data_IF_783391078008
#
_entry.id   IF_783391078008
#
_cell.length_a   1.000
_cell.length_b   1.000
_cell.length_c   1.000
_cell.angle_alpha   90.00
_cell.angle_beta   90.00
_cell.angle_gamma   90.00
#
_symmetry.space_group_name_H-M   'P 1'
#
loop_
_entity.id
_entity.type
_entity.pdbx_description
1 polymer ?
#
# COMPACT_ATOMS: atom_id res chain seq x y z
N UNK A 1 40.95 -4.22 15.45
CA UNK A 1 40.25 -3.87 14.10
C UNK A 1 39.47 -4.01 14.18
N UNK A 2 38.58 -3.31 13.73
CA UNK A 2 36.86 -3.61 13.56
C UNK A 2 36.49 -4.25 12.58
N UNK A 3 36.90 -5.18 11.80
CA UNK A 3 36.26 -5.43 10.22
C UNK A 3 34.43 -4.85 10.22
N UNK A 4 34.99 -4.41 9.32
CA UNK A 4 32.97 -3.96 9.05
C UNK A 4 32.63 -5.14 8.65
N UNK A 5 31.44 -5.63 9.43
CA UNK A 5 30.78 -6.45 8.85
C UNK A 5 30.30 -6.69 6.97
N UNK A 6 30.26 -7.19 5.96
CA UNK A 6 29.69 -7.09 5.03
C UNK A 6 27.61 -7.07 5.69
N UNK A 7 27.46 -6.71 5.09
CA UNK A 7 25.84 -6.36 4.95
C UNK A 7 25.01 -7.17 3.85
N UNK A 8 24.13 -7.80 4.61
CA UNK A 8 23.06 -8.41 4.02
C UNK A 8 21.86 -7.12 4.01
N UNK A 9 21.46 -7.44 2.74
CA UNK A 9 20.05 -5.88 2.63
C UNK A 9 19.03 -6.78 2.32
N UNK A 10 17.89 -7.11 2.91
CA UNK A 10 16.77 -7.62 2.93
C UNK A 10 15.75 -6.66 2.80
N UNK A 11 15.33 -6.56 1.47
CA UNK A 11 14.30 -5.59 1.01
C UNK A 11 12.95 -6.73 0.77
N UNK A 12 11.44 -5.66 1.69
CA UNK A 12 10.49 -6.02 1.91
C UNK A 12 9.14 -4.76 2.19
N UNK A 13 8.17 -5.41 2.16
CA UNK A 13 7.02 -4.39 2.10
C UNK A 13 6.58 -4.56 3.70
N UNK A 14 6.53 -3.54 4.64
CA UNK A 14 5.79 -3.60 5.93
C UNK A 14 4.77 -4.78 6.53
N UNK A 15 3.98 -5.20 5.66
CA UNK A 15 3.29 -6.73 5.53
C UNK A 15 4.23 -8.01 5.97
N UNK A 16 5.53 -7.75 5.05
CA UNK A 16 6.26 -8.89 5.22
C UNK A 16 7.58 -9.50 6.38
N UNK A 17 7.60 -7.96 7.17
CA UNK A 17 8.03 -7.84 8.18
C UNK A 17 8.44 -9.67 8.96
N UNK A 18 7.51 -10.48 9.31
CA UNK A 18 7.56 -11.73 9.70
C UNK A 18 8.23 -12.65 8.63
N UNK A 19 8.69 -12.25 7.41
CA UNK A 19 9.25 -13.17 6.68
C UNK A 19 10.67 -12.59 6.77
N UNK A 20 11.14 -11.17 6.72
CA UNK A 20 11.86 -10.73 6.66
C UNK A 20 13.39 -11.38 7.83
N UNK A 21 12.46 -10.43 9.51
CA UNK A 21 12.71 -10.84 10.61
C UNK A 21 13.14 -12.46 10.68
N UNK A 22 12.67 -13.38 10.36
CA UNK A 22 12.76 -14.82 10.41
C UNK A 22 14.08 -15.17 9.54
N UNK A 23 14.20 -14.30 8.78
CA UNK A 23 15.73 -14.81 7.59
C UNK A 23 16.44 -13.91 7.91
N UNK A 24 16.41 -12.89 8.43
CA UNK A 24 17.28 -12.30 9.48
C UNK A 24 18.08 -12.77 10.40
N UNK A 25 16.89 -13.46 11.41
CA UNK A 25 17.63 -14.33 12.65
C UNK A 25 18.41 -15.90 12.18
N UNK A 26 17.88 -16.78 11.00
CA UNK A 26 18.26 -17.57 10.39
C UNK A 26 19.60 -17.19 10.03
N UNK A 27 19.85 -16.02 8.99
CA UNK A 27 21.07 -15.89 8.61
C UNK A 27 22.03 -15.56 9.47
N UNK A 28 21.91 -14.51 10.59
CA UNK A 28 22.72 -14.35 11.69
C UNK A 28 23.13 -15.30 12.37
N UNK A 29 22.23 -16.38 12.84
CA UNK A 29 22.75 -17.36 13.48
C UNK A 29 23.96 -18.22 12.43
N UNK A 30 23.65 -18.81 11.65
CA UNK A 30 24.53 -19.53 10.52
C UNK A 30 25.46 -19.27 10.16
N UNK A 31 25.55 -17.68 10.09
CA UNK A 31 26.75 -17.07 9.94
C UNK A 31 27.74 -16.77 11.08
N UNK A 32 27.52 -17.03 12.45
CA UNK A 32 27.46 -16.71 13.57
C UNK A 32 28.52 -15.06 13.84
N UNK A 33 27.07 -14.60 13.39
CA UNK A 33 27.44 -12.60 12.99
C UNK A 33 28.23 -12.47 12.46
N UNK A 34 29.08 -13.04 11.42
CA UNK A 34 29.80 -12.47 10.37
C UNK A 34 29.52 -11.54 9.45
N UNK A 35 28.16 -11.67 9.49
CA UNK A 35 27.45 -10.80 8.58
C UNK A 35 26.47 -9.86 9.47
N UNK A 36 25.88 -8.29 8.85
CA UNK A 36 25.31 -7.67 9.40
C UNK A 36 23.89 -7.91 8.97
N UNK A 37 22.92 -8.03 9.34
CA UNK A 37 21.56 -7.97 8.19
C UNK A 37 20.70 -7.02 8.94
N UNK A 38 20.68 -6.05 6.99
CA UNK A 38 19.70 -4.51 7.24
C UNK A 38 18.12 -5.31 6.43
N UNK A 39 17.14 -4.67 7.19
CA UNK A 39 15.99 -4.94 7.01
C UNK A 39 15.75 -4.07 6.44
N UNK A 40 14.55 -3.49 5.20
CA UNK A 40 13.96 -2.20 5.10
C UNK A 40 12.35 -1.89 5.86
N UNK A 41 12.64 -1.28 6.81
CA UNK A 41 11.37 -0.95 7.50
C UNK A 41 10.46 -0.10 6.47
N UNK A 42 9.49 -1.02 5.89
CA UNK A 42 8.56 0.07 4.58
C UNK A 42 8.38 1.77 4.80
N UNK A 43 8.70 2.28 3.44
CA UNK A 43 8.30 3.45 3.51
C UNK A 43 6.72 4.04 3.47
N UNK A 44 6.25 3.69 4.64
CA UNK A 44 4.85 4.41 5.18
C UNK A 44 5.01 5.80 5.85
N UNK A 45 6.40 5.76 6.32
CA UNK A 45 6.79 7.26 6.97
C UNK A 45 7.82 8.10 5.90
N UNK A 46 8.08 8.14 4.60
CA UNK A 46 8.80 9.42 3.88
C UNK A 46 8.36 10.72 4.78
N UNK A 47 8.95 10.86 5.16
CA UNK A 47 9.32 12.73 5.66
C UNK A 47 10.54 12.95 4.32
N UNK A 48 10.04 14.23 3.78
CA UNK A 48 10.94 14.64 2.76
C UNK A 48 12.54 14.67 3.49
N UNK A 49 13.76 14.51 3.29
CA UNK A 49 14.83 14.19 3.46
C UNK A 49 14.76 14.30 4.97
N UNK A 50 14.26 12.98 5.28
CA UNK A 50 14.61 12.34 6.52
C UNK A 50 15.73 11.26 6.83
N UNK A 51 16.55 11.48 7.87
CA UNK A 51 18.03 10.10 8.29
C UNK A 51 17.72 9.25 7.48
N UNK A 52 16.24 8.56 7.35
CA UNK A 52 15.80 6.97 6.81
C UNK A 52 16.55 6.94 5.76
N UNK A 53 15.96 7.60 4.97
CA UNK A 53 16.95 7.46 2.95
C UNK A 53 18.37 7.30 3.15
N UNK A 54 18.95 7.93 4.06
CA UNK A 54 20.28 7.98 4.13
C UNK A 54 20.68 6.54 5.01
N UNK A 55 19.77 6.15 5.61
CA UNK A 55 19.98 5.08 5.99
C UNK A 55 19.99 3.90 4.95
N UNK A 56 19.28 3.91 4.65
CA UNK A 56 18.98 2.81 3.04
C UNK A 56 19.32 3.17 2.30
N UNK A 57 20.31 4.46 1.74
CA UNK A 57 21.41 4.80 0.73
C UNK A 57 22.17 4.24 1.42
N UNK A 58 23.04 4.53 2.20
CA UNK A 58 23.90 3.45 3.20
C UNK A 58 23.84 2.25 2.84
N UNK A 59 23.01 1.63 3.63
CA UNK A 59 23.12 -0.01 3.44
C UNK A 59 23.28 -0.44 1.61
N UNK A 60 22.43 0.21 0.87
CA UNK A 60 22.56 -0.24 -0.09
C UNK A 60 23.57 0.09 -1.11
N UNK A 61 24.82 1.02 -0.83
CA UNK A 61 26.22 1.34 -0.88
C UNK A 61 26.85 0.78 -0.51
N UNK A 62 26.72 -0.38 0.76
CA UNK A 62 27.45 -1.16 1.56
C UNK A 62 27.45 -2.60 1.53
N UNK A 63 25.92 -3.02 1.29
CA UNK A 63 25.74 -4.63 1.14
C UNK A 63 26.45 -5.20 0.36
N UNK A 64 27.14 -6.18 0.59
CA UNK A 64 27.21 -7.63 -0.87
C UNK A 64 26.34 -8.44 -1.04
N UNK A 65 25.44 -8.30 -0.61
CA UNK A 65 24.25 -9.03 -1.29
C UNK A 65 23.21 -8.03 -0.83
N UNK A 66 22.30 -8.77 -1.92
CA UNK A 66 20.83 -7.84 -1.55
C UNK A 66 19.54 -9.02 -1.83
N UNK A 67 18.63 -9.61 -0.86
CA UNK A 67 17.85 -10.59 -0.85
C UNK A 67 16.67 -9.63 -1.41
N UNK A 68 15.51 -9.76 -1.79
CA UNK A 68 14.16 -9.18 -2.53
C UNK A 68 13.15 -10.64 -2.36
N UNK A 69 12.09 -9.98 -1.13
CA UNK A 69 11.15 -10.95 -0.70
C UNK A 69 9.90 -10.62 -1.37
N UNK A 70 9.27 -11.28 -2.39
CA UNK A 70 8.76 -11.02 -3.15
C UNK A 70 7.29 -11.54 -3.62
N UNK A 71 6.32 -10.58 -3.20
CA UNK A 71 4.94 -11.36 -3.39
C UNK A 71 4.33 -10.55 -4.54
N UNK A 72 2.97 -11.45 -4.73
CA UNK A 72 2.31 -10.36 -5.76
C UNK A 72 1.88 -8.97 -5.03
N UNK A 73 2.22 -8.64 -4.12
CA UNK A 73 1.46 -7.59 -3.99
C UNK A 73 3.32 -6.42 -3.37
N UNK A 74 4.52 -6.73 -3.15
CA UNK A 74 5.38 -5.76 -2.95
C UNK A 74 6.59 -5.70 -4.34
N UNK A 75 6.42 -6.42 -5.63
CA UNK A 75 6.64 -6.54 -6.62
C UNK A 75 5.69 -5.28 -7.37
N UNK A 76 4.85 -4.81 -6.80
CA UNK A 76 3.74 -3.64 -7.71
C UNK A 76 4.60 -2.45 -6.39
N UNK A 77 5.63 -2.27 -5.41
CA UNK A 77 5.64 -1.43 -5.06
C UNK A 77 7.00 -0.74 -5.54
N UNK A 78 6.74 0.27 -6.17
CA UNK A 78 8.10 1.15 -6.64
C UNK A 78 9.46 1.62 -6.20
N UNK A 79 9.46 1.40 -5.01
CA UNK A 79 10.22 1.29 -3.94
C UNK A 79 11.19 -0.22 -4.17
N UNK A 80 10.31 -1.23 -4.02
CA UNK A 80 11.12 -2.46 -4.49
C UNK A 80 11.68 -2.83 -5.65
N UNK A 81 11.16 -2.27 -6.45
CA UNK A 81 11.94 -2.06 -7.66
C UNK A 81 13.01 -1.26 -8.05
N UNK A 82 12.89 -0.27 -7.31
CA UNK A 82 14.24 0.80 -6.68
C UNK A 82 15.17 0.49 -6.58
N UNK A 83 15.47 -0.39 -4.90
CA UNK A 83 16.05 -0.98 -4.51
C UNK A 83 16.72 -2.39 -5.43
N UNK A 84 16.20 -2.99 -5.52
CA UNK A 84 16.32 -4.16 -6.29
C UNK A 84 17.40 -3.89 -7.69
N UNK A 85 17.17 -2.28 -8.08
CA UNK A 85 17.68 -1.74 -9.34
C UNK A 85 19.30 -1.06 -8.83
N UNK A 86 18.98 -0.31 -7.60
CA UNK A 86 20.45 -0.51 -6.90
C UNK A 86 21.74 -1.42 -6.73
N UNK A 87 21.30 -2.36 -5.85
CA UNK A 87 21.76 -3.97 -5.92
C UNK A 87 22.08 -3.91 -7.32
N UNK A 88 21.87 -4.30 -8.52
CA UNK A 88 22.15 -4.73 -9.46
C UNK A 88 22.96 -3.94 -10.60
N UNK A 89 22.95 -2.71 -10.30
CA UNK A 89 23.89 -1.40 -10.50
C UNK A 89 25.11 -1.39 -10.45
N UNK A 90 25.14 -2.06 -9.04
CA UNK A 90 26.25 -1.87 -8.07
C UNK A 90 27.19 -3.57 -8.37
N UNK A 91 26.64 -4.37 -9.53
CA UNK A 91 26.83 -6.03 -9.70
C UNK A 91 27.37 -6.89 -8.36
N UNK A 92 26.29 -6.43 -7.29
CA UNK A 92 26.16 -7.17 -6.18
C UNK A 92 25.00 -8.54 -6.51
N UNK A 93 25.01 -9.52 -5.96
CA UNK A 93 23.99 -10.85 -6.38
C UNK A 93 22.91 -9.95 -5.36
N UNK A 94 21.52 -10.33 -6.65
CA UNK A 94 20.29 -9.39 -5.65
C UNK A 94 19.75 -11.03 -6.05
N UNK A 95 18.82 -11.37 -4.80
CA UNK A 95 18.12 -12.69 -4.86
C UNK A 95 17.11 -12.80 -4.79
N UNK A 96 15.87 -12.44 -5.77
CA UNK A 96 14.54 -12.30 -5.44
C UNK A 96 14.01 -13.44 -4.68
N UNK A 97 12.90 -13.76 -3.19
CA UNK A 97 13.06 -14.83 -2.56
C UNK A 97 11.31 -14.22 -2.75
N UNK A 98 10.38 -15.74 -3.37
CA UNK A 98 9.38 -15.46 -3.84
C UNK A 98 8.45 -16.54 -2.95
N UNK A 99 7.31 -16.07 -2.33
CA UNK A 99 6.13 -16.22 -1.34
C UNK A 99 4.80 -16.01 -1.93
N UNK A 100 3.78 -16.20 -1.08
CA UNK A 100 2.54 -16.21 -1.64
C UNK A 100 1.83 -16.42 -2.93
N UNK A 101 2.58 -17.06 -3.40
CA UNK A 101 1.75 -18.06 -4.79
C UNK A 101 2.63 -17.08 -6.17
N UNK A 102 3.50 -16.11 -5.71
CA UNK A 102 4.56 -15.29 -7.08
C UNK A 102 5.73 -16.32 -6.97
N UNK A 103 6.21 -16.90 -8.05
CA UNK A 103 7.29 -18.06 -8.40
C UNK A 103 8.58 -17.28 -9.20
N UNK A 104 9.49 -17.68 -9.32
CA UNK A 104 10.56 -16.87 -10.15
C UNK A 104 10.08 -16.99 -11.22
N UNK A 105 9.52 -17.81 -11.99
CA UNK A 105 8.78 -18.00 -13.92
C UNK A 105 7.82 -16.46 -13.39
N UNK A 106 7.02 -16.50 -12.40
CA UNK A 106 6.04 -15.53 -13.00
C UNK A 106 6.95 -14.07 -12.31
N UNK A 107 7.66 -13.50 -11.91
CA UNK A 107 8.41 -12.25 -11.63
C UNK A 107 7.91 -11.59 -12.36
N UNK A 108 8.10 -10.18 -12.25
CA UNK A 108 7.84 -9.40 -13.50
C UNK A 108 8.81 -8.74 -13.59
N UNK A 109 9.87 -8.12 -14.65
CA UNK A 109 10.69 -7.48 -15.47
C UNK A 109 11.01 -6.51 -14.70
N UNK A 110 12.42 -6.26 -13.94
CA UNK A 110 13.68 -7.32 -14.18
C UNK A 110 14.00 -8.18 -13.52
N UNK A 111 13.08 -8.55 -12.51
CA UNK A 111 13.38 -9.02 -11.46
C UNK A 111 12.84 -10.61 -12.17
N UNK A 112 12.66 -11.10 -12.84
CA UNK A 112 12.74 -12.38 -13.72
C UNK A 112 14.19 -12.88 -14.31
N UNK A 113 15.10 -11.59 -14.45
CA UNK A 113 16.53 -12.45 -14.78
C UNK A 113 17.25 -12.37 -13.95
N UNK A 114 17.11 -12.13 -12.54
CA UNK A 114 17.99 -12.27 -11.66
C UNK A 114 17.60 -14.07 -10.65
N UNK A 115 16.61 -14.88 -11.35
CA UNK A 115 17.08 -16.19 -10.84
C UNK A 115 16.94 -16.32 -9.39
N UNK A 116 15.30 -15.78 -9.03
CA UNK A 116 15.32 -15.70 -7.84
C UNK A 116 14.66 -17.42 -7.56
N UNK A 117 14.29 -17.49 -5.66
CA UNK A 117 14.07 -18.63 -5.53
C UNK A 117 12.66 -18.83 -4.53
N UNK A 118 11.90 -19.66 -4.24
CA UNK A 118 10.77 -20.07 -3.91
C UNK A 118 10.96 -20.27 -1.86
N UNK A 119 10.85 -19.14 -1.15
CA UNK A 119 10.85 -18.95 0.10
C UNK A 119 10.20 -20.54 0.79
N UNK A 120 9.55 -21.43 0.39
CA UNK A 120 8.65 -22.99 0.50
C UNK A 120 9.54 -23.77 0.38
N UNK A 121 10.23 -23.83 -0.71
CA UNK A 121 11.12 -25.16 -0.90
C UNK A 121 12.49 -24.90 -0.09
N UNK A 122 13.04 -26.00 0.50
CA UNK A 122 14.26 -26.11 1.33
C UNK A 122 15.36 -26.32 0.45
N UNK A 123 14.99 -26.53 -0.80
CA UNK A 123 15.91 -27.03 -2.14
C UNK A 123 16.35 -25.80 -2.48
N UNK A 124 16.20 -25.40 -2.97
CA UNK A 124 15.51 -23.61 -3.90
C UNK A 124 16.44 -23.25 -2.45
N UNK A 125 16.59 -23.24 -1.20
CA UNK A 125 16.86 -22.36 -0.18
C UNK A 125 18.47 -22.64 -0.19
N UNK A 126 18.82 -23.64 -0.61
CA UNK A 126 19.79 -23.87 0.05
C UNK A 126 20.94 -23.84 -0.59
N UNK A 127 20.78 -23.47 -2.35
CA UNK A 127 21.10 -22.81 -3.31
C UNK A 127 21.50 -20.86 -2.91
N UNK A 128 20.95 -20.48 -2.11
CA UNK A 128 21.64 -19.22 -1.60
C UNK A 128 22.46 -19.56 -0.80
N UNK A 129 22.75 -20.29 -0.17
CA UNK A 129 23.99 -20.42 1.04
C UNK A 129 25.66 -20.31 0.42
N UNK A 130 25.60 -21.09 -0.50
CA UNK A 130 26.87 -20.77 -1.42
C UNK A 130 26.94 -19.76 -1.78
N UNK A 131 26.07 -18.74 -2.04
CA UNK A 131 25.97 -17.07 -2.43
C UNK A 131 26.32 -16.23 -1.56
N UNK A 132 25.66 -16.71 -0.34
CA UNK A 132 26.33 -15.90 1.04
C UNK A 132 27.47 -16.13 1.91
N UNK A 133 27.78 -17.31 1.40
CA UNK A 133 29.75 -17.81 2.20
C UNK A 133 30.02 -17.27 0.60
N UNK A 134 30.14 -16.93 -0.31
CA UNK A 134 31.07 -16.21 -1.14
C UNK A 134 31.42 -15.03 -1.15
N UNK A 135 30.39 -14.35 -0.80
CA UNK A 135 30.44 -12.86 -0.53
C UNK A 135 31.03 -12.53 0.74
N UNK A 136 31.00 -13.61 1.96
CA UNK A 136 31.81 -13.43 2.98
C UNK A 136 32.72 -13.99 2.76
N UNK A 137 33.29 -14.90 1.69
CA UNK A 137 34.65 -14.87 2.04
C UNK A 137 35.10 -16.44 2.42
N UNK A 138 33.48 -17.28 3.68
CA UNK A 138 33.87 -18.22 3.95
C UNK A 138 33.12 -19.81 3.34
N UNK A 139 33.54 -20.56 3.77
CA UNK A 139 32.64 -21.88 3.82
C UNK A 139 31.71 -21.75 4.31
N UNK A 140 30.23 -22.17 2.92
CA UNK A 140 28.92 -22.53 3.47
C UNK A 140 28.79 -23.57 4.37
N UNK A 141 27.96 -23.11 5.63
CA UNK A 141 27.63 -23.78 6.95
C UNK A 141 26.12 -24.43 5.88
N UNK A 142 26.39 -25.59 7.16
CA UNK A 142 25.23 -26.18 7.10
C UNK A 142 24.08 -25.54 7.56
N UNK A 143 22.79 -25.05 6.64
CA UNK A 143 22.02 -24.25 7.29
C UNK A 143 20.47 -25.07 7.51
N UNK A 144 19.80 -25.31 8.43
CA UNK A 144 17.94 -25.91 8.46
C UNK A 144 17.14 -24.90 8.23
N UNK A 145 16.45 -25.16 7.09
CA UNK A 145 15.31 -23.88 6.82
C UNK A 145 13.82 -24.48 7.27
N UNK A 146 14.00 -25.23 7.83
CA UNK A 146 12.95 -26.20 8.30
C UNK A 146 11.96 -25.15 9.09
N UNK A 147 11.91 -24.49 10.31
CA UNK A 147 11.83 -23.08 11.15
C UNK A 147 10.98 -22.03 10.17
N UNK A 148 12.12 -21.73 8.82
CA UNK A 148 12.02 -20.96 8.16
C UNK A 148 10.83 -20.71 6.84
N UNK A 149 11.23 -22.08 6.47
CA UNK A 149 9.77 -22.53 5.54
C UNK A 149 8.59 -22.54 5.88
N UNK A 150 8.54 -23.35 7.54
CA UNK A 150 7.06 -23.12 8.55
C UNK A 150 6.56 -21.97 8.51
N UNK A 151 7.56 -20.90 9.22
CA UNK A 151 7.20 -19.95 9.14
C UNK A 151 6.38 -18.69 7.96
N UNK A 152 7.28 -19.24 7.29
CA UNK A 152 6.69 -18.64 5.62
C UNK A 152 5.24 -19.59 5.64
N UNK A 153 5.06 -20.56 5.69
CA UNK A 153 3.88 -20.79 5.21
C UNK A 153 2.42 -20.88 6.46
N UNK A 154 3.19 -20.55 7.64
CA UNK A 154 2.13 -19.41 8.48
C UNK A 154 1.90 -18.70 8.14
N UNK A 155 2.99 -17.45 7.57
CA UNK A 155 2.39 -16.38 7.09
C UNK A 155 1.46 -16.35 5.99
N UNK A 156 1.87 -17.08 5.23
CA UNK A 156 1.10 -17.41 3.55
C UNK A 156 -0.64 -18.13 4.31
N UNK A 157 -0.58 -18.75 5.18
CA UNK A 157 -1.86 -19.31 5.55
C UNK A 157 -2.46 -18.00 6.18
N UNK A 158 -1.81 -17.52 7.09
CA UNK A 158 -2.58 -16.44 7.69
C UNK A 158 -3.34 -14.83 6.52
N UNK A 159 -2.56 -15.05 5.58
CA UNK A 159 -2.37 -13.84 4.81
C UNK A 159 -4.07 -14.06 3.91
N UNK A 160 -3.35 -15.16 3.40
CA UNK A 160 -4.85 -15.65 2.62
C UNK A 160 -6.02 -16.06 3.30
N UNK A 161 -5.55 -16.61 4.60
CA UNK A 161 -7.45 -16.63 5.30
C UNK A 161 -7.78 -14.56 5.93
N UNK A 162 -7.04 -13.97 6.25
CA UNK A 162 -7.30 -12.65 5.95
C UNK A 162 -7.31 -11.77 4.82
N UNK A 163 -7.53 -12.44 3.48
CA UNK A 163 -7.54 -11.96 2.16
C UNK A 163 -8.88 -12.50 2.19
N UNK A 164 -9.22 -14.22 2.21
CA UNK A 164 -10.19 -14.76 2.25
C UNK A 164 -11.35 -14.12 3.27
N UNK A 165 -11.19 -13.17 4.76
CA UNK A 165 -12.31 -13.04 5.18
C UNK A 165 -12.77 -11.36 4.95
N UNK A 166 -11.54 -10.93 4.25
CA UNK A 166 -11.81 -9.84 3.41
C UNK A 166 -12.33 -9.80 2.18
N UNK A 167 -12.31 -11.10 1.67
CA UNK A 167 -13.30 -11.58 -0.23
C UNK A 167 -14.35 -12.09 0.32
N UNK A 168 -14.57 -12.54 1.70
CA UNK A 168 -15.63 -13.36 2.14
C UNK A 168 -16.47 -12.59 2.84
N UNK A 169 -16.15 -11.76 3.52
CA UNK A 169 -16.71 -11.16 4.29
C UNK A 169 -17.71 -9.81 3.27
N UNK A 170 -19.11 -9.54 3.54
CA UNK A 170 -19.71 -8.85 3.31
C UNK A 170 -19.66 -7.69 4.21
N UNK A 171 -18.77 -7.94 5.44
CA UNK A 171 -18.72 -6.91 6.26
C UNK A 171 -17.49 -5.98 6.05
N UNK A 172 -16.87 -6.60 5.14
CA UNK A 172 -15.22 -5.47 4.79
C UNK A 172 -15.80 -4.46 3.72
N UNK A 173 -17.10 -4.85 3.06
CA UNK A 173 -17.78 -3.61 2.36
C UNK A 173 -18.85 -2.59 2.98
N UNK A 174 -18.91 -2.95 3.85
CA UNK A 174 -20.08 -2.26 5.05
C UNK A 174 -19.46 -1.23 5.64
N UNK A 175 -18.30 -0.93 6.34
CA UNK A 175 -17.68 0.33 6.81
C UNK A 175 -16.38 0.95 6.28
N UNK A 176 -15.99 0.37 4.63
CA UNK A 176 -14.89 0.47 4.29
C UNK A 176 -14.73 1.96 2.80
N UNK A 177 -15.15 3.05 3.94
CA UNK A 177 -15.21 4.44 3.08
C UNK A 177 -14.12 5.83 3.69
N UNK A 178 -13.43 5.92 3.45
CA UNK A 178 -12.29 7.14 4.12
C UNK A 178 -13.26 8.21 4.58
N UNK A 179 -13.04 9.53 5.00
CA UNK A 179 -13.81 10.56 5.39
C UNK A 179 -13.70 11.49 3.82
N UNK A 180 -13.27 11.67 3.18
CA UNK A 180 -13.10 12.33 1.98
C UNK A 180 -13.68 11.38 1.12
N UNK A 181 -14.32 9.79 0.55
CA UNK A 181 -14.58 9.10 0.08
C UNK A 181 -16.15 9.04 0.52
N UNK A 182 -16.16 9.28 1.75
CA UNK A 182 -17.53 9.12 2.35
C UNK A 182 -18.06 10.52 1.94
N UNK A 183 -17.48 11.56 2.46
CA UNK A 183 -18.08 13.23 1.52
C UNK A 183 -18.63 13.40 0.14
N UNK A 184 -17.57 12.87 -0.30
CA UNK A 184 -17.67 12.92 -1.95
C UNK A 184 -19.08 11.83 -2.00
N UNK A 185 -19.40 10.84 -2.03
CA UNK A 185 -20.36 9.69 -2.33
C UNK A 185 -21.44 10.67 -1.70
N UNK A 186 -21.45 10.56 -0.73
CA UNK A 186 -22.93 11.78 -0.30
C UNK A 186 -22.98 13.17 -1.05
N UNK A 187 -21.86 14.14 -1.34
CA UNK A 187 -22.24 15.33 -2.01
C UNK A 187 -22.98 14.51 -3.39
N UNK A 188 -21.93 13.66 -3.91
CA UNK A 188 -22.71 13.53 -5.57
C UNK A 188 -24.25 12.70 -5.17
N UNK A 189 -24.44 12.19 -4.16
CA UNK A 189 -25.74 11.66 -3.76
C UNK A 189 -26.75 13.21 -3.39
N UNK A 190 -26.21 13.78 -3.11
CA UNK A 190 -27.02 15.60 -2.63
C UNK A 190 -27.60 15.78 -3.78
N UNK A 191 -26.34 15.76 -4.70
CA UNK A 191 -26.30 16.90 -6.04
C UNK A 191 -27.64 16.30 -7.63
N UNK A 192 -27.80 15.03 -7.29
CA UNK A 192 -28.96 14.02 -7.69
C UNK A 192 -30.22 13.99 -7.41
N UNK A 193 -31.50 14.07 -8.11
CA UNK A 193 -32.84 13.85 -7.57
C UNK A 193 -33.14 12.20 -7.84
N UNK A 194 -32.60 11.55 -8.73
CA UNK A 194 -32.81 10.29 -8.99
C UNK A 194 -31.67 9.90 -9.27
N UNK A 195 -31.54 7.98 -9.17
CA UNK A 195 -30.47 6.89 -9.11
C UNK A 195 -30.21 6.47 -10.57
N UNK A 196 -28.92 6.65 -11.33
CA UNK A 196 -28.78 6.68 -12.32
C UNK A 196 -28.61 7.90 -13.28
N UNK A 197 -28.52 9.57 -12.41
CA UNK A 197 -28.38 10.20 -13.18
C UNK A 197 -26.69 10.72 -12.67
N UNK A 198 -26.43 12.21 -13.40
CA UNK A 198 -25.11 12.38 -13.67
C UNK A 198 -25.07 13.70 -12.89
N UNK A 199 -24.20 13.34 -11.06
CA UNK A 199 -23.92 14.88 -10.92
C UNK A 199 -22.89 15.74 -11.16
N UNK A 200 -22.74 16.66 -11.61
CA UNK A 200 -21.71 17.64 -12.40
C UNK A 200 -20.59 18.15 -11.22
N UNK A 201 -19.45 17.79 -11.90
CA UNK A 201 -17.99 17.60 -10.50
C UNK A 201 -17.61 19.20 -10.32
N UNK A 202 -18.38 19.76 -10.97
CA UNK A 202 -18.35 21.26 -10.51
C UNK A 202 -18.87 21.92 -9.90
N UNK A 203 -20.17 21.24 -9.00
CA UNK A 203 -21.00 21.53 -8.08
C UNK A 203 -20.42 20.63 -6.59
N UNK A 204 -20.14 19.56 -6.89
CA UNK A 204 -19.65 17.98 -6.19
C UNK A 204 -19.12 19.21 -5.22
N UNK A 205 -17.57 20.13 -6.56
CA UNK A 205 -15.93 20.34 -5.62
C UNK A 205 -16.61 21.90 -5.22
N UNK A 206 -17.82 22.42 -5.44
CA UNK A 206 -18.15 23.62 -4.63
C UNK A 206 -18.68 23.24 -2.92
N UNK A 207 -19.31 22.54 -3.62
CA UNK A 207 -20.17 21.41 -2.26
C UNK A 207 -19.14 20.63 -1.35
N UNK A 208 -18.07 20.42 -1.66
CA UNK A 208 -16.81 19.81 -0.41
C UNK A 208 -15.98 20.86 -0.01
N UNK A 209 -15.68 22.03 -1.00
CA UNK A 209 -15.28 23.16 -0.45
C UNK A 209 -15.50 23.81 0.54
N UNK A 210 -17.23 23.66 0.43
CA UNK A 210 -17.86 24.61 1.18
C UNK A 210 -18.03 23.68 2.68
N UNK A 211 -17.73 22.26 2.49
CA UNK A 211 -17.66 21.69 3.54
C UNK A 211 -16.59 21.42 4.07
N UNK A 212 -15.30 22.03 3.86
CA UNK A 212 -13.91 22.39 4.32
C UNK A 212 -12.74 21.18 3.88
N UNK A 213 -13.58 21.12 2.80
CA UNK A 213 -12.41 20.16 1.63
C UNK A 213 -11.58 20.82 1.10
N UNK A 214 -10.54 20.16 0.76
CA UNK A 214 -9.19 20.92 -0.48
C UNK A 214 -10.07 19.98 -1.58
N UNK A 215 -9.66 21.05 -2.92
CA UNK A 215 -9.81 20.42 -4.25
C UNK A 215 -8.90 19.07 -4.50
N UNK A 216 -7.92 18.21 -3.66
CA UNK A 216 -7.42 17.54 -3.73
C UNK A 216 -7.99 16.49 -3.56
N UNK A 217 -8.77 16.70 -2.03
CA UNK A 217 -9.70 15.43 -1.19
C UNK A 217 -10.88 14.96 -2.55
N UNK A 218 -11.57 15.58 -2.98
CA UNK A 218 -12.73 15.32 -4.40
C UNK A 218 -11.81 14.63 -4.94
N UNK A 219 -10.51 14.84 -5.75
CA UNK A 219 -9.84 14.11 -6.72
C UNK A 219 -9.40 12.61 -6.05
N UNK A 220 -8.76 12.57 -5.02
CA UNK A 220 -9.20 11.43 -4.27
C UNK A 220 -10.12 10.25 -4.10
N UNK A 221 -11.06 11.17 -3.57
CA UNK A 221 -12.09 10.34 -3.57
C UNK A 221 -12.81 9.74 -4.61
N UNK A 222 -13.30 10.55 -5.46
CA UNK A 222 -13.40 9.68 -7.03
C UNK A 222 -12.83 8.80 -7.17
N UNK A 223 -11.50 8.84 -7.39
CA UNK A 223 -10.32 7.57 -7.86
C UNK A 223 -10.96 6.40 -7.29
N UNK A 224 -10.92 7.01 -5.91
CA UNK A 224 -10.99 5.47 -4.92
C UNK A 224 -12.27 4.86 -5.24
N UNK A 225 -13.44 5.99 -5.22
CA UNK A 225 -14.97 5.61 -5.34
C UNK A 225 -14.86 4.97 -6.72
N UNK A 226 -14.17 4.98 -8.21
CA UNK A 226 -13.82 4.55 -9.22
C UNK A 226 -13.49 2.75 -8.94
N UNK A 227 -12.36 2.80 -8.51
CA UNK A 227 -11.61 1.65 -8.06
C UNK A 227 -12.67 0.91 -7.50
N UNK A 228 -13.87 1.11 -6.85
CA UNK A 228 -14.58 0.51 -5.88
C UNK A 228 -15.72 0.01 -6.49
N UNK A 229 -16.05 0.53 -7.61
CA UNK A 229 -17.27 0.37 -8.61
C UNK A 229 -18.33 1.22 -8.21
N UNK A 230 -18.27 2.30 -7.19
CA UNK A 230 -19.49 3.01 -6.66
C UNK A 230 -19.90 4.35 -7.58
N UNK A 231 -18.98 4.47 -8.23
CA UNK A 231 -19.16 5.80 -9.28
C UNK A 231 -18.45 5.73 -10.64
N UNK A 232 -19.00 5.75 -11.35
CA UNK A 232 -18.15 6.39 -12.86
C UNK A 232 -17.97 8.27 -13.34
N UNK A 233 -17.01 8.40 -13.45
CA UNK A 233 -16.72 9.80 -14.10
C UNK A 233 -16.97 10.12 -15.64
N UNK A 234 -17.26 11.03 -16.20
CA UNK A 234 -17.63 10.83 -17.33
C UNK A 234 -17.80 12.13 -18.18
N UNK A 235 -17.39 12.84 -19.15
CA UNK A 235 -17.32 13.93 -20.17
C UNK A 235 -19.00 14.09 -20.37
N UNK A 236 -19.86 15.32 -19.99
CA UNK A 236 -20.62 15.74 -20.53
C UNK A 236 -21.12 16.82 -21.19
N UNK A 237 -21.63 16.91 -21.97
CA UNK A 237 -22.00 17.99 -22.77
C UNK A 237 -22.63 18.87 -22.06
N UNK A 238 -21.86 19.71 -21.38
CA UNK A 238 -22.23 21.00 -20.62
C UNK A 238 -22.63 22.29 -21.03
N UNK A 239 -23.02 23.04 -20.51
CA UNK A 239 -23.86 24.60 -20.61
C UNK A 239 -23.05 24.93 -21.83
N UNK A 240 -23.58 25.57 -22.80
CA UNK A 240 -22.90 26.34 -24.13
C UNK A 240 -22.07 25.58 -24.87
N UNK A 241 -22.31 23.97 -24.82
CA UNK A 241 -21.37 22.92 -25.43
C UNK A 241 -19.92 22.72 -24.95
N UNK A 242 -19.63 23.01 -23.78
CA UNK A 242 -18.18 22.74 -23.06
C UNK A 242 -18.15 21.45 -22.60
N UNK A 243 -17.58 20.65 -22.92
CA UNK A 243 -17.52 19.27 -22.60
C UNK A 243 -17.36 19.66 -20.27
N UNK A 244 -18.01 19.14 -19.77
CA UNK A 244 -17.81 19.35 -18.18
C UNK A 244 -17.97 17.71 -17.51
N UNK A 245 -17.06 17.19 -16.66
CA UNK A 245 -16.58 16.40 -16.01
C UNK A 245 -17.92 16.10 -15.12
N UNK A 246 -18.47 14.84 -15.21
CA UNK A 246 -20.06 14.78 -13.96
C UNK A 246 -19.34 13.01 -13.66
N UNK A 247 -20.22 13.00 -12.39
CA UNK A 247 -19.99 11.77 -11.86
C UNK A 247 -21.69 10.91 -11.66
N UNK A 248 -21.15 9.79 -11.79
CA UNK A 248 -23.05 8.81 -11.21
C UNK A 248 -22.71 7.85 -10.66
N UNK A 249 -23.59 8.12 -9.75
CA UNK A 249 -23.17 6.59 -8.14
C UNK A 249 -23.45 5.58 -9.47
N UNK A 250 -23.23 4.29 -8.93
CA UNK A 250 -23.13 3.19 -9.59
C UNK A 250 -24.40 2.37 -8.45
N UNK A 251 -24.89 1.20 -8.81
CA UNK A 251 -25.54 0.31 -8.23
C UNK A 251 -25.25 0.20 -6.75
N UNK A 252 -23.65 -0.32 -6.60
CA UNK A 252 -23.47 -0.88 -5.91
C UNK A 252 -22.92 0.47 -4.87
N UNK A 253 -22.97 1.85 -5.05
CA UNK A 253 -22.81 3.12 -4.62
C UNK A 253 -24.14 2.87 -3.43
N UNK A 254 -25.32 3.03 -4.38
CA UNK A 254 -26.12 3.42 -4.11
C UNK A 254 -26.62 2.29 -2.97
N UNK A 255 -26.18 0.91 -3.15
CA UNK A 255 -26.70 -0.10 -2.37
C UNK A 255 -25.89 0.10 -1.39
N UNK A 256 -24.53 0.93 -1.32
CA UNK A 256 -23.65 0.87 -0.12
C UNK A 256 -24.67 2.07 0.96
N UNK A 257 -25.09 3.32 0.50
CA UNK A 257 -25.87 4.28 0.89
C UNK A 257 -26.82 3.97 1.46
N UNK A 258 -27.59 3.06 0.95
CA UNK A 258 -28.45 2.26 1.87
C UNK A 258 -28.29 1.72 2.76
N UNK A 259 -27.28 0.99 3.02
CA UNK A 259 -26.71 0.40 4.08
C UNK A 259 -26.36 0.91 5.36
N UNK A 260 -25.93 2.16 4.96
CA UNK A 260 -25.32 3.28 5.56
C UNK A 260 -25.70 4.24 5.93
N UNK A 261 -27.61 4.71 5.98
CA UNK A 261 -28.42 5.40 6.11
C UNK A 261 -28.45 6.01 7.54
N UNK A 262 -28.28 5.19 8.86
CA UNK A 262 -27.65 6.09 9.88
C UNK A 262 -26.27 6.56 10.13
N UNK A 263 -25.67 6.95 9.00
CA UNK A 263 -24.62 7.81 8.88
C UNK A 263 -25.08 8.66 8.35
N UNK A 264 -25.99 8.97 7.37
CA UNK A 264 -26.45 10.13 6.34
C UNK A 264 -27.03 10.96 7.28
N UNK A 265 -26.85 12.31 7.22
CA UNK A 265 -27.89 13.35 8.19
C UNK A 265 -28.83 13.77 7.47
N UNK A 266 -30.21 12.73 7.15
CA UNK A 266 -31.49 12.62 6.51
C UNK A 266 -32.05 13.60 7.09
N UNK A 267 -31.95 14.51 7.81
CA UNK A 267 -32.11 16.03 8.44
C UNK A 267 -31.39 16.98 8.07
N UNK A 268 -31.88 18.13 7.81
CA UNK A 268 -30.86 19.40 7.68
C UNK A 268 -31.04 19.89 8.90
N UNK A 269 -29.75 20.28 9.68
CA UNK A 269 -30.23 21.23 10.77
C UNK A 269 -30.48 22.14 10.74
N UNK A 270 -31.39 22.85 11.28
CA UNK A 270 -31.76 24.04 11.61
C UNK A 270 -31.28 25.22 12.22
N UNK A 271 -30.85 25.84 11.25
CA UNK A 271 -29.00 26.75 11.59
C UNK A 271 -29.89 27.57 12.87
N UNK A 272 -28.45 27.49 14.02
CA UNK A 272 -28.84 28.44 14.92
C UNK A 272 -29.41 29.51 14.36
N UNK A 273 -30.52 30.37 15.33
CA UNK A 273 -31.12 31.16 15.06
C UNK A 273 -29.81 32.49 15.55
N UNK A 274 -29.13 33.21 14.68
CA UNK A 274 -28.58 34.54 14.92
C UNK A 274 -29.28 34.89 15.78
N UNK A 275 -29.16 35.42 17.18
CA UNK A 275 -29.66 36.39 17.98
C UNK A 275 -29.40 37.76 17.03
N UNK A 276 -30.68 38.30 16.43
CA UNK A 276 -30.72 39.39 15.45
C UNK A 276 -30.30 40.48 17.24
N UNK A 277 -29.32 41.44 17.24
CA UNK A 277 -29.37 42.42 17.88
C UNK A 277 -30.44 43.40 17.99
N UNK A 278 -31.30 43.36 19.32
CA UNK A 278 -32.42 44.23 20.02
C UNK A 278 -32.23 45.44 19.10
N UNK A 279 -32.98 45.66 18.25
CA UNK A 279 -33.45 47.15 18.15
C UNK A 279 -34.81 47.45 18.92
N UNK A 280 -34.02 47.96 19.99
CA UNK A 280 -35.22 49.33 20.70
C UNK A 280 -33.76 50.04 21.21
N UNK A 281 -33.65 51.06 21.58
CA UNK A 281 -33.35 52.55 22.23
C UNK A 281 -32.13 53.18 21.37
N UNK A 282 -32.50 54.39 20.37
CA UNK A 282 -32.13 55.75 20.15
C UNK A 282 -33.44 56.34 20.51
N UNK A 283 -33.17 57.58 21.30
CA UNK A 283 -33.88 58.19 21.45
C UNK A 283 -35.09 59.21 21.29
N UNK A 284 -36.11 59.71 21.73
CA UNK A 284 -36.67 60.90 21.20
C UNK A 284 -37.31 61.37 22.76
#
# INVERSE_FOLDING_TARGET
MSHDKKIVFISHIGDERAIASALKALIEAAFLDLMDVFVSSDATSIEPGGKWLARIEHALKHCAIEIVIASPESVKRPWVNFEAGAGWIRDIPVIPLCHSGITPATLPEPLRTLQGKTATDATELQEIVPVLAKALGCKPPTIDFTDFVEAVKKFETVSRESAALTASSPLAAVEGLAPHEFAALVTIAEEVESPGTFAPLYQVRQSMENAGYRAVALTLGLQMLERKGFVIVEEQAGYNSDPSQAAKILKEGWDWLLANTHRLALHKHKPAQSTEPAEDDIPF
#
